data_IF_125952304777
#
_entry.id   IF_125952304777
#
_cell.length_a   1.000
_cell.length_b   1.000
_cell.length_c   1.000
_cell.angle_alpha   90.00
_cell.angle_beta   90.00
_cell.angle_gamma   90.00
#
_symmetry.space_group_name_H-M   'P 1'
#
loop_
_entity.id
_entity.type
_entity.pdbx_description
1 polymer ?
#
# COMPACT_ATOMS: atom_id res chain seq x y z
N UNK A 1 -1.85 0.62 -2.34
CA UNK A 1 -2.16 -0.39 -2.11
C UNK A 1 -2.42 -0.66 -3.68
N UNK A 2 -2.03 -1.30 -4.82
CA UNK A 2 -2.54 -1.76 -5.79
C UNK A 2 -4.24 -2.80 -5.79
N UNK A 3 -5.08 -2.39 -6.53
CA UNK A 3 -6.21 -3.20 -6.97
C UNK A 3 -6.48 -3.20 -8.43
N UNK A 4 -6.41 -4.49 -8.41
CA UNK A 4 -7.06 -4.27 -10.29
C UNK A 4 -8.11 -5.41 -9.87
N UNK A 5 -9.12 -5.40 -10.83
CA UNK A 5 -10.35 -5.98 -10.92
C UNK A 5 -10.09 -6.79 -12.59
N UNK A 6 -11.10 -8.04 -12.38
CA UNK A 6 -11.00 -8.94 -13.40
C UNK A 6 -12.35 -9.31 -13.59
N UNK A 7 -12.97 -9.64 -14.75
CA UNK A 7 -14.07 -9.87 -15.00
C UNK A 7 -14.14 -11.19 -15.95
N UNK A 8 -14.63 -12.56 -16.15
CA UNK A 8 -14.72 -13.26 -17.04
C UNK A 8 -16.13 -14.00 -16.56
N UNK A 9 -17.33 -13.75 -17.86
CA UNK A 9 -18.46 -14.74 -18.22
C UNK A 9 -19.55 -14.84 -17.05
N UNK A 10 -19.51 -12.89 -16.05
CA UNK A 10 -20.18 -13.13 -15.30
C UNK A 10 -19.99 -13.49 -13.99
N UNK A 11 -18.35 -13.98 -13.91
CA UNK A 11 -17.43 -13.64 -12.65
C UNK A 11 -16.78 -12.81 -12.20
N UNK A 12 -16.48 -12.51 -11.33
CA UNK A 12 -15.46 -11.59 -10.57
C UNK A 12 -14.09 -11.65 -9.91
N UNK A 13 -13.19 -11.42 -10.06
CA UNK A 13 -12.37 -11.62 -9.21
C UNK A 13 -11.69 -10.02 -8.85
N UNK A 14 -10.84 -10.00 -7.97
CA UNK A 14 -10.40 -8.72 -7.05
C UNK A 14 -8.58 -9.28 -7.11
N UNK A 15 -7.46 -8.73 -7.42
CA UNK A 15 -5.95 -9.17 -7.00
C UNK A 15 -5.84 -7.74 -6.41
N UNK A 16 -5.31 -8.02 -5.11
CA UNK A 16 -4.41 -7.03 -4.21
C UNK A 16 -3.49 -7.13 -3.92
N UNK A 17 -2.70 -6.27 -4.22
CA UNK A 17 -0.99 -5.71 -3.69
C UNK A 17 -0.63 -5.36 -3.26
N UNK A 18 -0.38 -5.40 -1.69
CA UNK A 18 0.24 -4.46 -0.90
C UNK A 18 1.91 -4.92 -0.58
N UNK A 19 2.74 -4.25 0.44
CA UNK A 19 3.57 -4.98 1.53
C UNK A 19 4.17 -6.28 1.78
N UNK A 20 2.67 -6.47 2.08
CA UNK A 20 2.85 -8.31 2.37
C UNK A 20 2.67 -9.70 1.52
N UNK A 21 2.50 -8.81 0.22
CA UNK A 21 2.05 -9.77 -0.76
C UNK A 21 0.54 -9.91 -1.65
N UNK A 22 0.64 -10.24 -3.04
CA UNK A 22 -0.43 -10.30 -3.64
C UNK A 22 -1.62 -11.34 -3.35
N UNK A 23 -2.66 -10.82 -3.02
CA UNK A 23 -4.23 -11.42 -2.58
C UNK A 23 -4.93 -11.63 -3.85
N UNK A 24 -5.86 -12.80 -4.13
CA UNK A 24 -6.56 -13.00 -5.28
C UNK A 24 -8.08 -12.91 -4.51
N UNK A 25 -9.17 -12.01 -4.58
CA UNK A 25 -10.34 -12.63 -3.57
C UNK A 25 -11.68 -12.94 -5.70
N UNK A 26 -12.71 -13.09 -4.83
CA UNK A 26 -13.30 -13.79 -5.66
C UNK A 26 -14.52 -13.00 -5.59
N UNK A 27 -15.80 -13.05 -6.04
CA UNK A 27 -16.96 -11.51 -6.13
C UNK A 27 -17.62 -11.37 -5.05
N UNK A 28 -17.43 -12.60 -4.27
CA UNK A 28 -18.06 -11.55 -2.98
C UNK A 28 -17.02 -11.15 -1.77
N UNK A 29 -16.07 -11.54 -2.39
CA UNK A 29 -14.38 -10.93 -2.12
C UNK A 29 -13.82 -11.37 -0.62
N UNK A 30 -14.11 -12.87 -0.81
CA UNK A 30 -13.19 -13.67 0.16
C UNK A 30 -11.96 -14.19 -1.02
N UNK A 31 -11.06 -14.26 0.46
CA UNK A 31 -9.80 -15.16 -0.07
C UNK A 31 -9.69 -16.59 -0.79
N UNK A 32 -9.46 -15.95 -2.06
CA UNK A 32 -9.21 -17.13 -3.79
C UNK A 32 -7.83 -17.72 -3.52
N UNK A 33 -6.93 -16.93 -3.04
CA UNK A 33 -5.37 -17.70 -3.14
C UNK A 33 -4.57 -16.45 -2.59
N UNK A 34 -3.61 -16.88 -2.09
CA UNK A 34 -2.26 -15.63 -1.70
C UNK A 34 -0.91 -15.92 -2.08
N UNK A 35 -0.51 -15.34 -2.47
CA UNK A 35 0.57 -15.18 -3.64
C UNK A 35 1.80 -13.86 -2.57
N UNK A 36 2.73 -14.56 -3.04
CA UNK A 36 4.00 -13.37 -2.48
C UNK A 36 4.12 -12.44 -3.28
N UNK A 37 5.04 -11.00 -3.13
CA UNK A 37 5.21 -10.18 -3.50
C UNK A 37 5.06 -9.70 -4.67
N UNK A 38 6.19 -10.83 -5.23
CA UNK A 38 7.11 -10.56 -6.69
C UNK A 38 5.76 -11.26 -7.85
N UNK A 39 4.44 -11.71 -7.22
CA UNK A 39 3.36 -12.46 -7.97
C UNK A 39 2.66 -12.10 -8.85
N UNK A 40 2.21 -10.39 -9.02
CA UNK A 40 0.93 -9.52 -8.91
C UNK A 40 1.37 -9.77 -10.91
N UNK A 41 2.30 -9.19 -11.67
CA UNK A 41 2.35 -9.45 -13.31
C UNK A 41 2.19 -10.85 -13.43
N UNK A 42 2.87 -11.90 -13.17
CA UNK A 42 2.68 -13.29 -13.18
C UNK A 42 1.02 -13.56 -13.78
N UNK A 43 0.96 -13.48 -12.17
CA UNK A 43 -1.08 -13.67 -11.93
C UNK A 43 -1.19 -12.71 -12.90
N UNK A 44 -1.36 -11.97 -12.95
CA UNK A 44 -2.44 -11.07 -13.63
C UNK A 44 -2.16 -11.50 -15.70
N UNK A 45 -1.08 -11.75 -15.50
CA UNK A 45 -0.88 -12.55 -17.28
C UNK A 45 -1.39 -14.19 -17.19
N UNK A 46 -1.44 -14.75 -16.10
CA UNK A 46 -2.24 -16.26 -15.52
C UNK A 46 -3.95 -15.75 -16.20
N UNK A 47 -4.37 -15.10 -15.38
CA UNK A 47 -6.01 -15.07 -15.46
C UNK A 47 -6.33 -14.12 -16.85
N UNK A 48 -5.37 -13.48 -17.56
CA UNK A 48 -5.39 -12.91 -18.70
C UNK A 48 -5.59 -14.22 -19.78
N UNK A 49 -4.67 -14.87 -19.52
CA UNK A 49 -4.18 -16.39 -20.49
C UNK A 49 -5.77 -17.07 -20.35
N UNK A 50 -6.20 -17.06 -19.18
CA UNK A 50 -7.42 -18.06 -18.66
C UNK A 50 -8.58 -17.24 -19.07
N UNK A 51 -8.51 -16.03 -20.09
CA UNK A 51 -9.31 -15.15 -20.38
C UNK A 51 -10.37 -14.31 -19.63
N UNK A 52 -9.80 -14.09 -18.22
CA UNK A 52 -10.12 -13.24 -17.42
C UNK A 52 -9.63 -10.98 -18.43
N UNK A 53 -10.75 -10.32 -17.73
CA UNK A 53 -10.39 -9.07 -18.71
C UNK A 53 -10.11 -8.35 -17.67
N UNK A 54 -9.15 -7.24 -17.73
CA UNK A 54 -8.82 -6.16 -16.57
C UNK A 54 -10.04 -5.15 -16.51
N UNK A 55 -11.04 -4.74 -15.96
CA UNK A 55 -12.16 -3.97 -15.88
C UNK A 55 -11.41 -2.82 -14.88
N UNK A 56 -10.64 -2.61 -14.07
CA UNK A 56 -10.24 -1.46 -13.62
C UNK A 56 -9.15 -2.31 -12.61
N UNK A 57 -8.02 -1.42 -13.45
CA UNK A 57 -6.66 -1.37 -12.58
C UNK A 57 -6.05 -0.14 -11.55
N UNK A 58 -5.38 -0.16 -10.57
CA UNK A 58 -5.01 1.15 -9.93
C UNK A 58 -4.86 0.73 -8.20
N UNK A 59 -4.16 2.44 -7.83
CA UNK A 59 -3.61 2.47 -6.61
C UNK A 59 -4.61 2.66 -5.51
N UNK A 60 -5.05 2.19 -4.68
CA UNK A 60 -6.14 2.03 -3.42
C UNK A 60 -5.27 2.07 -2.44
N UNK A 61 -5.88 3.50 -1.67
CA UNK A 61 -5.53 3.22 -0.38
C UNK A 61 -6.36 2.28 0.71
N UNK A 62 -5.27 1.78 1.03
CA UNK A 62 -5.70 0.22 2.02
C UNK A 62 -7.00 0.58 3.05
N UNK A 63 -8.06 0.34 3.33
CA UNK A 63 -8.55 1.02 4.42
C UNK A 63 -8.34 0.83 5.94
N UNK A 64 -8.18 2.01 6.38
CA UNK A 64 -7.49 2.15 7.37
C UNK A 64 -6.31 3.09 7.70
N UNK A 65 -6.24 3.45 6.50
CA UNK A 65 -4.98 4.85 7.16
C UNK A 65 -5.83 5.99 7.00
N UNK A 66 -6.18 6.54 8.01
CA UNK A 66 -6.96 7.97 7.91
C UNK A 66 -6.17 8.78 7.29
N UNK A 67 -6.94 9.36 5.60
CA UNK A 67 -6.72 10.27 4.91
C UNK A 67 -5.89 11.21 5.59
N UNK A 68 -4.39 11.07 5.79
CA UNK A 68 -4.58 12.82 6.52
C UNK A 68 -4.44 13.88 5.64
N UNK A 69 -5.25 14.56 6.42
CA UNK A 69 -6.09 16.14 5.48
C UNK A 69 -4.71 16.66 4.88
N UNK A 70 -5.17 17.46 3.96
CA UNK A 70 -3.91 18.55 3.67
C UNK A 70 -3.29 19.30 4.39
N UNK A 71 -3.10 19.59 5.42
CA UNK A 71 -2.86 20.20 6.47
C UNK A 71 -2.13 20.35 7.61
N UNK A 72 -1.87 19.06 8.18
CA UNK A 72 -1.02 19.33 9.22
C UNK A 72 0.83 19.21 9.38
N UNK A 73 0.84 20.29 8.64
CA UNK A 73 2.36 20.68 8.90
C UNK A 73 2.55 20.52 10.24
N UNK A 74 3.57 19.14 10.59
CA UNK A 74 4.14 18.96 12.02
C UNK A 74 4.89 20.41 12.15
N UNK A 75 4.03 20.99 13.00
CA UNK A 75 4.94 22.37 14.14
C UNK A 75 6.70 22.31 13.52
N UNK A 76 7.06 23.98 12.53
CA UNK A 76 7.87 24.06 12.80
C UNK A 76 8.64 24.74 13.97
N UNK A 77 9.28 23.02 14.92
CA UNK A 77 9.74 23.11 16.07
C UNK A 77 11.38 23.38 15.56
N UNK A 78 11.33 25.01 15.68
CA UNK A 78 12.55 25.84 15.15
C UNK A 78 14.02 25.38 15.42
N UNK A 79 14.94 24.80 14.96
CA UNK A 79 16.21 24.65 15.67
C UNK A 79 16.30 26.24 14.99
N UNK A 80 16.78 26.98 16.37
CA UNK A 80 18.05 27.56 16.51
C UNK A 80 19.08 27.46 17.25
N UNK A 81 20.18 27.14 16.41
CA UNK A 81 21.81 27.42 16.51
C UNK A 81 22.70 26.99 17.58
N UNK A 82 23.96 25.87 17.23
CA UNK A 82 25.03 26.54 17.49
C UNK A 82 25.16 27.09 18.66
N UNK A 83 25.52 27.43 19.86
CA UNK A 83 26.60 28.35 20.56
C UNK A 83 27.41 27.19 21.36
N UNK A 84 28.64 27.27 21.39
CA UNK A 84 29.81 26.99 21.56
C UNK A 84 29.99 27.13 23.18
N UNK A 85 30.74 27.02 23.68
CA UNK A 85 31.55 27.49 25.34
C UNK A 85 30.28 27.27 26.88
N UNK A 86 30.23 26.67 27.71
CA UNK A 86 31.43 26.60 28.69
C UNK A 86 30.88 25.40 29.67
N UNK A 87 32.19 24.92 30.08
CA UNK A 87 32.25 23.81 31.08
C UNK A 87 32.35 24.29 32.46
N UNK A 88 31.21 24.45 33.10
CA UNK A 88 31.54 24.64 34.60
C UNK A 88 30.88 23.08 34.97
N UNK A 89 32.09 22.53 35.93
CA UNK A 89 31.83 21.29 36.32
C UNK A 89 32.78 21.77 37.87
N UNK A 90 32.31 23.01 38.46
CA UNK A 90 32.35 22.43 40.10
C UNK A 90 32.75 21.21 40.55
N UNK A 91 33.83 20.65 41.26
CA UNK A 91 34.04 19.87 42.16
C UNK A 91 34.98 20.08 43.06
N UNK A 92 34.38 20.29 44.12
CA UNK A 92 35.16 20.26 45.57
C UNK A 92 36.77 20.30 45.96
#
# INVERSE_FOLDING_TARGET
MRETRLERAGECRVMRTDDAGTMLLDGEGKVAGEYGTDRHEMLLSDLRADGWQVTADGDRVPPGVPARPPGSVAGDGGAPGLRATENDAASS
#
